data_IF_121066252846
#
_entry.id   IF_121066252846
#
_cell.length_a   1.000
_cell.length_b   1.000
_cell.length_c   1.000
_cell.angle_alpha   90.00
_cell.angle_beta   90.00
_cell.angle_gamma   90.00
#
_symmetry.space_group_name_H-M   'P 1'
#
loop_
_entity.id
_entity.type
_entity.pdbx_description
1 polymer ?
#
# COMPACT_ATOMS: atom_id res chain seq x y z
N UNK A 1 8.46 -17.62 0.15
CA UNK A 1 7.16 -17.74 -0.26
C UNK A 1 6.26 -17.29 -0.04
N UNK A 2 5.15 -16.51 -0.82
CA UNK A 2 4.18 -15.95 -0.33
C UNK A 2 3.09 -17.00 -0.30
N UNK A 3 2.54 -16.85 0.17
CA UNK A 3 0.93 -18.35 0.67
C UNK A 3 0.03 -18.06 -0.10
N UNK A 4 0.03 -16.85 -1.42
CA UNK A 4 -1.00 -16.55 -1.89
C UNK A 4 -0.30 -16.56 -3.69
N UNK A 5 -1.32 -16.72 -4.11
CA UNK A 5 -0.44 -16.51 -5.61
C UNK A 5 -0.89 -15.60 -6.37
N UNK A 6 0.63 -14.57 -7.18
CA UNK A 6 0.59 -13.43 -7.44
C UNK A 6 -0.97 -13.61 -8.22
N UNK A 7 -1.06 -12.19 -8.31
CA UNK A 7 -2.84 -11.53 -8.90
C UNK A 7 -2.32 -11.39 -11.07
N UNK A 8 -3.23 -12.50 -11.36
CA UNK A 8 -3.59 -12.70 -12.63
C UNK A 8 -4.59 -11.90 -13.29
N UNK A 9 -3.72 -10.48 -13.81
CA UNK A 9 -4.87 -9.67 -14.58
C UNK A 9 -5.94 -10.97 -15.31
N UNK A 10 -5.68 -11.44 -16.03
CA UNK A 10 -6.34 -12.09 -17.28
C UNK A 10 -7.34 -12.93 -16.12
N UNK A 11 -7.77 -13.30 -14.85
CA UNK A 11 -8.73 -13.35 -14.48
C UNK A 11 -9.32 -12.97 -13.04
N UNK A 12 -9.31 -11.71 -13.17
CA UNK A 12 -9.92 -10.46 -12.86
C UNK A 12 -11.07 -10.62 -13.04
N UNK A 13 -12.08 -10.47 -11.76
CA UNK A 13 -13.65 -10.19 -12.32
C UNK A 13 -13.59 -8.71 -12.79
N UNK A 14 -14.58 -8.59 -12.58
CA UNK A 14 -14.99 -6.48 -13.41
C UNK A 14 -14.96 -5.53 -11.98
N UNK A 15 -15.04 -6.36 -11.23
CA UNK A 15 -15.00 -5.36 -9.76
C UNK A 15 -13.69 -5.57 -9.45
N UNK A 16 -13.13 -6.56 -9.74
CA UNK A 16 -11.82 -6.26 -9.12
C UNK A 16 -10.76 -5.92 -10.36
N UNK A 17 -11.07 -5.67 -11.59
CA UNK A 17 -10.56 -4.97 -12.41
C UNK A 17 -10.75 -3.62 -12.24
N UNK A 18 -11.76 -3.14 -11.97
CA UNK A 18 -12.34 -1.77 -11.24
C UNK A 18 -11.28 -1.16 -10.54
N UNK A 19 -11.03 -1.61 -9.43
CA UNK A 19 -10.22 -1.55 -8.27
C UNK A 19 -8.54 -1.62 -8.43
N UNK A 20 -8.21 -2.39 -9.52
CA UNK A 20 -6.99 -2.75 -9.68
C UNK A 20 -6.45 -1.59 -10.48
N UNK A 21 -7.52 -0.83 -11.97
CA UNK A 21 -7.20 -0.32 -12.42
C UNK A 21 -6.67 1.40 -11.17
N UNK A 22 -7.75 1.51 -10.50
CA UNK A 22 -7.70 2.41 -9.75
C UNK A 22 -6.62 2.54 -8.65
N UNK A 23 -5.89 1.35 -8.28
CA UNK A 23 -4.46 1.37 -7.62
C UNK A 23 -3.40 1.38 -8.83
N UNK A 24 -3.53 1.32 -10.14
CA UNK A 24 -2.67 1.39 -10.81
C UNK A 24 -2.74 3.26 -11.32
N UNK A 25 -3.84 3.42 -11.42
CA UNK A 25 -3.44 5.11 -11.26
C UNK A 25 -2.64 5.50 -10.36
N UNK A 26 -3.21 5.49 -8.85
CA UNK A 26 -2.91 5.91 -8.09
C UNK A 26 -1.05 5.87 -7.33
N UNK A 27 -0.78 4.59 -7.29
CA UNK A 27 0.35 4.13 -7.36
C UNK A 27 1.20 3.56 -8.12
N UNK A 28 1.14 3.27 -9.48
CA UNK A 28 1.82 2.78 -10.35
C UNK A 28 2.12 1.35 -10.70
N UNK A 29 1.13 0.64 -9.28
CA UNK A 29 1.59 -0.88 -9.65
C UNK A 29 0.79 -1.11 -8.04
N UNK A 30 0.53 -2.84 -8.19
CA UNK A 30 -0.34 -3.29 -7.21
C UNK A 30 0.24 -4.10 -6.59
N UNK A 31 0.77 -3.87 -5.34
CA UNK A 31 2.08 -4.70 -4.56
C UNK A 31 1.54 -4.27 -3.26
N UNK A 32 2.23 -5.17 -2.03
CA UNK A 32 2.28 -5.16 -0.72
C UNK A 32 0.50 -5.34 -0.12
N UNK A 33 -0.17 -4.63 0.57
CA UNK A 33 -1.49 -5.01 1.10
C UNK A 33 -2.14 -5.27 -0.65
N UNK A 34 -1.75 -4.23 -1.07
CA UNK A 34 -3.36 -4.12 -2.34
C UNK A 34 -3.11 -5.10 -3.29
N UNK A 35 -2.02 -6.40 -3.13
CA UNK A 35 -2.33 -7.63 -3.84
C UNK A 35 -2.86 -8.64 -2.87
N UNK A 36 -2.97 -8.58 -1.75
CA UNK A 36 -3.53 -9.61 -0.93
C UNK A 36 -5.25 -8.86 -0.70
N UNK A 37 -5.57 -7.83 -0.97
CA UNK A 37 -6.73 -6.92 -0.68
C UNK A 37 -7.38 -6.95 -1.79
N UNK A 38 -7.02 -7.18 -3.12
CA UNK A 38 -7.75 -7.27 -4.31
C UNK A 38 -8.17 -8.15 -3.98
N UNK A 39 -8.21 -9.39 -3.66
CA UNK A 39 -9.51 -10.68 -2.95
C UNK A 39 -10.41 -10.44 -2.35
N UNK A 40 -10.22 -9.22 -1.87
CA UNK A 40 -11.68 -8.72 -1.37
C UNK A 40 -12.02 -7.28 -1.92
N UNK A 41 -12.82 -7.05 -3.09
CA UNK A 41 -12.33 -5.71 -3.60
C UNK A 41 -12.76 -4.77 -2.88
N UNK A 42 -13.74 -4.60 -2.01
CA UNK A 42 -14.31 -3.47 -1.14
C UNK A 42 -13.07 -3.06 -0.30
N UNK A 43 -12.39 -4.43 0.25
CA UNK A 43 -11.26 -3.78 1.34
C UNK A 43 -10.03 -3.07 0.80
N UNK A 44 -9.86 -3.65 -0.62
CA UNK A 44 -9.25 -2.83 -1.39
C UNK A 44 -9.14 -1.54 -1.63
N UNK A 45 -10.82 -1.26 -1.58
CA UNK A 45 -11.40 -0.03 -2.27
C UNK A 45 -11.03 1.14 -1.07
N UNK A 46 -11.17 1.00 0.11
CA UNK A 46 -11.67 1.61 1.33
C UNK A 46 -10.06 1.15 2.50
N UNK A 47 -9.27 0.59 1.67
CA UNK A 47 -7.99 0.50 2.10
C UNK A 47 -7.10 2.06 1.14
N UNK A 48 -7.38 1.57 -0.14
CA UNK A 48 -6.95 3.10 -1.09
C UNK A 48 -7.16 4.29 -0.25
N UNK A 49 -8.49 4.68 -0.18
CA UNK A 49 -8.95 5.64 0.21
C UNK A 49 -8.84 5.89 1.82
N UNK A 50 -7.96 5.13 2.47
CA UNK A 50 -7.52 4.93 4.36
C UNK A 50 -5.95 5.79 3.40
N UNK A 51 -4.86 5.05 3.17
CA UNK A 51 -4.12 5.65 2.44
C UNK A 51 -3.76 6.78 1.57
N UNK A 52 -4.26 6.86 0.97
CA UNK A 52 -4.75 7.98 0.24
C UNK A 52 -5.09 9.60 1.17
N UNK A 53 -6.17 9.13 2.19
CA UNK A 53 -6.04 10.39 3.10
C UNK A 53 -4.71 10.60 4.10
N UNK A 54 -4.38 9.40 3.92
CA UNK A 54 -2.88 9.64 5.28
C UNK A 54 -1.85 10.53 3.99
N UNK A 55 -1.52 9.57 2.77
CA UNK A 55 -0.84 10.83 2.37
C UNK A 55 -0.95 12.31 1.49
N UNK A 56 -2.29 12.79 2.04
CA UNK A 56 -2.72 13.90 1.10
C UNK A 56 -3.61 15.23 2.51
N UNK A 57 -3.85 14.68 3.15
CA UNK A 57 -5.10 15.15 3.77
C UNK A 57 -5.34 14.81 5.11
N UNK A 58 -4.07 14.52 5.72
CA UNK A 58 -3.12 14.38 7.05
C UNK A 58 -2.81 15.75 7.69
N UNK A 59 -2.93 16.32 8.70
CA UNK A 59 -2.09 17.00 9.20
C UNK A 59 -0.64 16.78 10.11
N UNK A 60 0.33 16.21 9.01
CA UNK A 60 1.39 15.77 9.57
C UNK A 60 2.22 15.42 8.76
N UNK A 61 3.44 16.36 9.17
CA UNK A 61 4.87 16.30 8.33
C UNK A 61 4.75 14.43 7.76
N UNK A 62 5.38 14.80 6.35
CA UNK A 62 5.75 13.62 5.67
C UNK A 62 6.65 13.00 6.44
N UNK A 63 7.77 13.97 6.78
CA UNK A 63 9.08 13.49 7.45
C UNK A 63 8.37 11.90 9.21
N UNK A 64 7.42 12.76 9.96
CA UNK A 64 6.67 12.51 10.95
C UNK A 64 5.73 10.75 10.20
N UNK A 65 5.16 11.37 9.32
CA UNK A 65 4.66 10.13 8.68
C UNK A 65 5.54 8.75 8.46
N UNK A 66 6.81 8.87 7.68
CA UNK A 66 7.59 8.06 7.53
C UNK A 66 7.86 7.30 8.71
N UNK A 67 8.38 7.80 9.55
CA UNK A 67 9.49 7.49 11.02
C UNK A 67 7.87 6.81 11.51
N UNK A 68 6.62 7.08 11.65
CA UNK A 68 5.77 6.08 12.12
C UNK A 68 5.58 4.97 11.38
N UNK A 69 5.66 5.46 10.27
CA UNK A 69 5.33 3.75 9.12
C UNK A 69 6.68 2.66 9.60
N UNK A 70 8.09 3.67 9.72
CA UNK A 70 9.17 2.52 10.07
C UNK A 70 9.38 1.63 11.06
N UNK A 71 8.98 3.02 12.81
CA UNK A 71 8.41 1.97 13.85
C UNK A 71 7.74 1.16 13.75
N UNK A 72 6.15 1.28 13.35
CA UNK A 72 5.17 -0.02 13.49
C UNK A 72 6.02 -0.99 12.33
N UNK A 73 6.49 -0.71 11.14
CA UNK A 73 6.86 -1.80 10.32
C UNK A 73 8.45 -2.63 11.38
N UNK A 74 8.75 -1.85 12.22
CA UNK A 74 9.65 -2.58 12.97
C UNK A 74 9.53 -3.59 13.88
N UNK A 75 8.36 -3.14 14.67
CA UNK A 75 7.60 -4.18 15.69
C UNK A 75 6.72 -5.32 15.25
N UNK A 76 6.13 -4.86 14.04
CA UNK A 76 5.61 -5.70 13.44
C UNK A 76 6.59 -6.84 12.49
N UNK A 77 7.51 -6.19 12.56
CA UNK A 77 8.45 -7.06 11.64
C UNK A 77 8.11 -7.32 10.22
N UNK A 78 7.38 -6.06 9.87
CA UNK A 78 7.00 -5.59 8.47
C UNK A 78 8.16 -5.68 7.78
N UNK A 79 9.01 -6.39 7.22
CA UNK A 79 10.80 -6.81 6.23
C UNK A 79 10.12 -5.52 5.17
N UNK A 80 9.18 -5.87 4.32
CA UNK A 80 8.61 -5.47 2.49
C UNK A 80 8.47 -3.52 3.40
N UNK A 81 7.13 -3.51 4.23
CA UNK A 81 7.05 -1.91 4.28
C UNK A 81 8.41 -1.16 4.76
N UNK A 82 9.20 -1.84 5.81
CA UNK A 82 10.59 -1.18 6.05
C UNK A 82 11.16 -1.11 5.30
N UNK A 83 11.33 -2.13 3.74
CA UNK A 83 12.30 -1.62 2.84
C UNK A 83 11.27 -0.60 1.72
N UNK A 84 10.43 -0.27 1.41
CA UNK A 84 9.74 0.72 0.90
C UNK A 84 10.07 1.59 1.44
N UNK A 85 9.20 2.44 2.66
CA UNK A 85 9.28 3.66 3.36
C UNK A 85 10.87 3.83 3.90
N UNK A 86 11.73 2.78 3.88
CA UNK A 86 12.94 3.73 4.49
C UNK A 86 13.75 4.19 3.60
N UNK A 87 13.53 4.48 2.38
CA UNK A 87 14.00 4.96 1.37
C UNK A 87 12.85 6.14 1.13
N UNK A 88 12.10 6.37 1.62
CA UNK A 88 11.25 7.66 1.45
C UNK A 88 11.59 8.21 3.15
N UNK A 89 11.94 7.64 3.70
CA UNK A 89 11.83 8.74 5.29
C UNK A 89 13.18 9.03 4.55
N UNK A 90 13.91 8.43 3.86
CA UNK A 90 16.22 9.08 3.72
C UNK A 90 15.36 10.46 3.06
N UNK A 91 14.63 9.93 1.94
CA UNK A 91 14.37 11.28 1.31
C UNK A 91 13.61 12.23 1.80
N UNK A 92 12.94 12.28 2.71
CA UNK A 92 11.66 13.23 3.94
C UNK A 92 13.41 13.58 4.69
N UNK A 93 14.48 13.45 5.08
CA UNK A 93 15.67 14.13 5.92
C UNK A 93 15.85 13.38 7.27
N UNK A 94 14.98 12.10 7.29
CA UNK A 94 15.26 11.22 8.86
C UNK A 94 16.57 10.31 8.56
#
# INVERSE_FOLDING_TARGET
MPRLPEIDEATLTAVQRRIYDQVMRVRGQVRGPFAIWLRQPELAEYGLKLQDMFASRVKLERRLMQLMILVSARLATAQFAWFIHESHALGEGI
#
